data_IF_229147020656
#
_entry.id   IF_229147020656
#
_cell.length_a   1.000
_cell.length_b   1.000
_cell.length_c   1.000
_cell.angle_alpha   90.00
_cell.angle_beta   90.00
_cell.angle_gamma   90.00
#
_symmetry.space_group_name_H-M   'P 1'
#
loop_
_entity.id
_entity.type
_entity.pdbx_description
1 polymer ?
#
# COMPACT_ATOMS: atom_id res chain seq x y z
N UNK A 1 7.86 -9.78 10.18
CA UNK A 1 6.83 -9.58 9.29
C UNK A 1 5.54 -10.02 8.81
N UNK A 2 4.92 -9.47 8.87
CA UNK A 2 3.49 -10.42 8.40
C UNK A 2 2.81 -9.88 7.21
N UNK A 3 2.47 -10.23 6.15
CA UNK A 3 1.75 -10.02 5.34
C UNK A 3 0.37 -11.13 4.85
N UNK A 4 -0.39 -10.08 4.81
CA UNK A 4 -2.26 -10.95 4.56
C UNK A 4 -2.76 -10.20 3.20
N UNK A 5 -3.10 -11.23 2.54
CA UNK A 5 -4.17 -10.63 1.47
C UNK A 5 -5.51 -10.78 2.07
N UNK A 6 -6.30 -9.28 1.81
CA UNK A 6 -7.56 -9.32 2.13
C UNK A 6 -8.68 -9.36 1.47
N UNK A 7 -9.88 -10.32 1.68
CA UNK A 7 -10.69 -10.31 0.21
C UNK A 7 -11.87 -9.46 1.05
N UNK A 8 -12.68 -9.62 -0.29
CA UNK A 8 -14.15 -8.83 0.35
C UNK A 8 -15.00 -9.43 -0.79
N UNK A 9 -15.48 -10.45 -0.30
CA UNK A 9 -16.78 -11.60 -1.20
C UNK A 9 -15.90 -11.62 -2.36
N UNK A 10 -17.24 -11.31 -3.74
CA UNK A 10 -17.36 -11.58 -4.74
C UNK A 10 -16.17 -10.51 -5.83
N UNK A 11 -15.15 -9.79 -4.92
CA UNK A 11 -14.61 -9.43 -5.86
C UNK A 11 -13.19 -9.48 -6.44
N UNK A 12 -12.78 -9.81 -7.48
CA UNK A 12 -11.65 -10.44 -7.57
C UNK A 12 -10.02 -9.57 -6.99
N UNK A 13 -10.36 -8.84 -6.88
CA UNK A 13 -9.19 -7.83 -6.59
C UNK A 13 -8.55 -8.21 -5.00
N UNK A 14 -7.88 -8.18 -4.65
CA UNK A 14 -7.36 -8.25 -2.84
C UNK A 14 -6.31 -7.35 -2.88
N UNK A 15 -6.83 -6.50 -1.20
CA UNK A 15 -5.70 -5.80 -1.00
C UNK A 15 -4.65 -6.43 0.20
N UNK A 16 -3.62 -6.00 0.35
CA UNK A 16 -2.71 -6.74 1.37
C UNK A 16 -2.35 -5.69 2.37
N UNK A 17 -2.11 -6.00 3.66
CA UNK A 17 -1.85 -5.76 5.04
C UNK A 17 -0.13 -6.47 4.66
N UNK A 18 0.34 -5.08 5.09
CA UNK A 18 1.85 -5.20 5.55
C UNK A 18 2.31 -4.92 6.90
N UNK A 19 2.93 -5.70 7.16
CA UNK A 19 3.51 -5.07 8.81
C UNK A 19 5.22 -5.48 9.47
N UNK A 20 5.64 -4.86 9.66
CA UNK A 20 6.72 -5.27 10.60
C UNK A 20 7.22 -4.39 11.40
N UNK A 21 7.76 -4.60 13.36
CA UNK A 21 8.23 -4.13 14.11
C UNK A 21 6.98 -2.79 14.05
N UNK A 22 5.82 -3.38 14.28
CA UNK A 22 5.05 -2.29 14.92
C UNK A 22 4.65 -1.32 13.68
N UNK A 23 4.93 -1.22 12.53
CA UNK A 23 4.71 -0.37 11.56
C UNK A 23 3.78 -1.17 10.13
N UNK A 24 2.62 -0.61 9.75
CA UNK A 24 1.91 -1.15 8.91
C UNK A 24 1.96 -0.40 7.54
N UNK A 25 1.21 -1.12 6.52
CA UNK A 25 0.87 -0.58 4.91
C UNK A 25 -0.02 -1.31 4.62
N UNK A 26 -0.98 -0.91 3.97
CA UNK A 26 -1.74 -1.26 3.23
C UNK A 26 -1.86 -1.05 1.36
N UNK A 27 -1.71 -2.36 0.78
CA UNK A 27 -1.62 -2.11 -0.66
C UNK A 27 -3.00 -2.16 -1.19
N UNK A 28 -3.52 -1.34 -1.86
CA UNK A 28 -4.66 -1.11 -2.59
C UNK A 28 -5.89 -1.47 -1.86
N UNK A 29 -6.23 -0.61 -1.05
CA UNK A 29 -7.07 -1.05 -0.16
C UNK A 29 -8.62 -0.92 -0.63
N UNK A 30 -9.06 -1.67 -0.34
CA UNK A 30 -11.06 -1.94 -0.18
C UNK A 30 -11.49 -1.04 0.21
N UNK A 31 -12.80 -0.62 -0.31
CA UNK A 31 -14.06 0.63 -0.26
C UNK A 31 -14.21 0.41 1.81
N UNK A 32 -14.28 -1.13 2.43
CA UNK A 32 -14.52 -1.38 3.90
C UNK A 32 -13.10 -1.51 4.10
N UNK A 33 -12.79 -0.26 5.24
CA UNK A 33 -11.47 -0.02 5.80
C UNK A 33 -11.33 -0.47 7.07
N UNK A 34 -12.12 -0.76 7.86
CA UNK A 34 -12.49 -1.35 9.15
C UNK A 34 -11.42 -2.45 9.63
N UNK A 35 -10.97 -3.61 8.25
CA UNK A 35 -10.74 -4.38 8.51
C UNK A 35 -9.70 -4.31 8.75
N UNK A 36 -8.64 -3.10 8.01
CA UNK A 36 -7.07 -2.84 8.25
C UNK A 36 -6.99 -2.53 9.19
N UNK A 37 -7.85 -1.44 9.76
CA UNK A 37 -7.34 -0.93 11.54
C UNK A 37 -7.61 -1.71 12.55
N UNK A 38 -8.49 -2.50 12.36
CA UNK A 38 -8.61 -3.14 13.54
C UNK A 38 -7.52 -4.60 13.20
N UNK A 39 -7.05 -4.41 12.29
CA UNK A 39 -5.70 -5.53 12.66
C UNK A 39 -4.78 -5.08 12.94
N UNK A 40 -4.38 -3.92 12.58
CA UNK A 40 -2.99 -2.88 13.61
C UNK A 40 -3.35 -2.89 14.70
N UNK A 41 -4.61 -2.33 15.16
CA UNK A 41 -4.93 -2.38 16.70
C UNK A 41 -4.91 -3.62 17.57
N UNK A 42 -5.10 -4.52 17.16
CA UNK A 42 -4.83 -5.82 17.38
C UNK A 42 -3.37 -6.31 17.49
N UNK A 43 -2.48 -5.60 16.42
CA UNK A 43 -0.90 -6.41 16.57
C UNK A 43 -0.49 -5.08 17.19
N UNK A 44 -0.90 -3.93 17.63
CA UNK A 44 -0.50 -2.94 17.88
C UNK A 44 0.87 -2.22 17.41
N UNK A 45 0.12 -2.26 16.15
CA UNK A 45 1.04 -1.76 15.00
C UNK A 45 0.34 0.14 14.49
N UNK A 46 0.78 0.78 13.56
CA UNK A 46 0.37 2.12 12.83
C UNK A 46 0.31 1.97 11.71
N UNK A 47 -0.82 2.24 11.09
CA UNK A 47 -0.45 2.22 9.74
C UNK A 47 -0.23 3.59 9.06
N UNK A 48 1.37 3.25 8.61
CA UNK A 48 2.09 4.52 7.79
C UNK A 48 1.95 5.00 6.61
N UNK A 49 1.79 3.46 5.80
CA UNK A 49 1.36 4.07 4.38
C UNK A 49 0.10 3.20 3.46
N UNK A 50 0.18 4.24 2.55
CA UNK A 50 -1.53 3.31 1.73
C UNK A 50 -0.81 3.65 0.37
N UNK A 51 0.04 2.29 0.17
CA UNK A 51 0.25 2.36 -1.49
C UNK A 51 -0.97 1.81 -2.72
N UNK A 52 -0.86 2.59 -3.87
CA UNK A 52 -1.54 2.18 -4.74
C UNK A 52 -0.96 1.92 -6.03
N UNK A 53 -1.04 0.84 -6.32
CA UNK A 53 -0.80 0.49 -7.38
C UNK A 53 -1.00 0.92 -9.25
N UNK A 54 -1.69 1.58 -8.77
CA UNK A 54 -2.46 1.99 -10.11
C UNK A 54 -3.59 3.39 -9.56
N UNK A 55 -4.16 4.32 -10.55
CA UNK A 55 -4.66 5.04 -10.19
C UNK A 55 -6.14 4.63 -9.92
N UNK A 56 -7.28 5.02 -9.40
CA UNK A 56 -8.29 4.31 -9.22
C UNK A 56 -9.37 5.96 -9.37
N UNK A 57 -9.78 6.48 -10.46
CA UNK A 57 -9.80 7.73 -10.71
C UNK A 57 -11.57 7.87 -10.78
N UNK A 58 -12.35 6.27 -10.34
CA UNK A 58 -14.11 6.73 -10.76
C UNK A 58 -14.16 5.78 -9.33
N UNK A 59 -13.36 5.64 -7.50
CA UNK A 59 -14.03 5.46 -6.94
C UNK A 59 -13.85 4.94 -5.96
N UNK A 60 -13.99 3.71 -5.71
CA UNK A 60 -14.29 2.63 -4.64
C UNK A 60 -13.31 2.66 -4.02
N UNK A 61 -12.05 3.14 -4.12
CA UNK A 61 -10.81 2.60 -3.19
C UNK A 61 -11.14 3.40 -1.87
N UNK A 62 -10.62 2.53 -0.50
CA UNK A 62 -10.55 2.87 0.13
C UNK A 62 -9.57 3.73 0.83
N UNK A 63 -8.44 4.47 0.13
CA UNK A 63 -7.25 4.83 0.59
C UNK A 63 -6.98 6.47 0.68
N UNK A 64 -8.61 6.85 0.68
CA UNK A 64 -8.68 8.57 0.94
C UNK A 64 -9.29 8.46 2.59
N UNK A 65 -9.96 7.20 2.47
CA UNK A 65 -11.16 7.38 4.01
C UNK A 65 -9.83 6.46 5.28
N UNK A 66 -8.82 5.44 4.68
CA UNK A 66 -7.95 4.64 5.42
C UNK A 66 -7.08 5.90 5.87
N UNK A 67 -6.45 6.77 5.08
CA UNK A 67 -5.63 7.68 5.05
C UNK A 67 -5.79 8.71 6.18
N UNK A 68 -7.45 9.05 6.29
CA UNK A 68 -7.94 10.22 6.93
C UNK A 68 -8.00 9.99 8.31
N UNK A 69 -8.42 7.87 8.02
CA UNK A 69 -8.53 7.71 9.26
C UNK A 69 -7.29 7.46 10.44
N UNK A 70 -6.23 7.38 9.75
CA UNK A 70 -4.96 6.60 10.34
C UNK A 70 -3.69 7.82 10.22
N UNK A 71 -3.84 8.46 9.75
CA UNK A 71 -2.81 9.89 9.31
C UNK A 71 -1.90 8.96 8.34
N UNK A 72 -2.05 8.17 7.94
CA UNK A 72 -1.17 7.54 6.62
C UNK A 72 -1.19 8.33 5.26
N UNK A 73 0.32 8.13 4.76
CA UNK A 73 0.49 8.49 3.59
C UNK A 73 -0.16 8.03 2.56
N UNK A 74 -0.78 8.46 1.67
CA UNK A 74 -0.84 7.80 0.25
C UNK A 74 0.04 7.95 -0.89
N UNK A 75 0.85 6.52 -1.77
CA UNK A 75 1.66 6.85 -1.79
C UNK A 75 1.25 6.47 -3.73
N UNK A 76 1.50 6.85 -4.43
CA UNK A 76 1.64 6.72 -5.53
C UNK A 76 2.80 6.63 -6.74
N UNK A 77 3.10 5.62 -7.84
CA UNK A 77 4.24 5.95 -8.55
C UNK A 77 4.80 6.87 -9.15
N UNK A 78 5.56 7.14 -10.01
CA UNK A 78 6.22 8.44 -10.74
C UNK A 78 4.83 9.33 -11.42
N UNK A 79 3.95 8.81 -12.12
CA UNK A 79 3.30 9.18 -12.99
C UNK A 79 1.91 9.40 -12.63
N UNK A 80 1.76 9.20 -11.72
CA UNK A 80 -0.19 9.37 -10.78
C UNK A 80 0.26 10.61 -10.68
N UNK A 81 -1.34 11.20 -10.83
CA UNK A 81 -1.90 13.16 -10.58
C UNK A 81 -3.07 12.65 -9.88
N UNK A 82 -2.98 11.90 -9.32
CA UNK A 82 -4.66 12.71 -8.55
C UNK A 82 -4.74 14.14 -7.76
N UNK A 83 -5.85 14.37 -7.57
CA UNK A 83 -6.34 15.35 -7.20
C UNK A 83 -6.31 15.94 -5.56
N UNK A 84 -6.12 15.10 -4.78
CA UNK A 84 -5.46 14.98 -3.50
C UNK A 84 -4.20 14.84 -3.20
N UNK A 85 -3.92 14.97 -1.74
CA UNK A 85 -2.68 15.00 -1.19
C UNK A 85 -2.28 13.54 -1.10
N UNK A 86 -0.92 13.69 -2.17
CA UNK A 86 -0.32 12.04 -1.77
C UNK A 86 1.36 12.25 -2.25
N UNK A 87 2.00 11.16 -1.87
CA UNK A 87 3.13 10.96 -1.45
C UNK A 87 3.52 10.50 -3.20
N UNK A 88 5.05 11.44 -4.14
CA UNK A 88 4.48 10.70 -4.94
C UNK A 88 6.20 10.16 -5.66
N UNK A 89 5.97 8.54 -5.11
CA UNK A 89 7.32 7.91 -5.19
C UNK A 89 8.13 7.65 -6.48
N UNK A 90 9.40 7.86 -6.63
CA UNK A 90 10.45 7.91 -7.48
C UNK A 90 9.88 6.50 -8.21
N UNK A 91 11.06 6.11 -9.16
CA UNK A 91 11.05 4.27 -9.86
C UNK A 91 12.44 4.17 -9.14
N UNK A 92 12.61 2.98 -8.83
CA UNK A 92 13.53 2.77 -8.07
C UNK A 92 13.49 2.80 -6.62
N UNK A 93 12.88 4.08 -5.96
CA UNK A 93 13.06 4.51 -4.77
C UNK A 93 12.42 3.38 -3.49
N UNK A 94 12.88 3.42 -2.56
CA UNK A 94 12.71 2.76 -1.11
C UNK A 94 12.17 2.99 -0.31
N UNK A 95 11.24 2.86 0.27
CA UNK A 95 10.55 2.99 0.90
C UNK A 95 10.31 2.45 2.56
N UNK A 96 10.86 3.03 3.81
CA UNK A 96 11.22 1.99 5.04
C UNK A 96 10.05 1.82 5.51
N UNK A 97 9.73 0.36 6.40
CA UNK A 97 8.29 0.26 7.12
C UNK A 97 9.09 -0.61 8.04
N UNK A 98 9.35 -0.57 9.32
CA UNK A 98 9.98 -1.05 10.23
C UNK A 98 11.28 -1.62 9.67
N UNK A 99 11.29 -2.91 9.93
CA UNK A 99 13.01 -3.45 9.77
C UNK A 99 12.97 -3.87 7.87
N UNK A 100 11.70 -3.54 7.33
CA UNK A 100 11.69 -4.49 6.54
C UNK A 100 12.00 -2.52 4.90
N UNK A 101 11.37 -3.33 3.72
CA UNK A 101 11.75 -1.83 2.84
C UNK A 101 10.74 -1.99 1.64
N UNK A 102 10.04 -1.14 0.84
CA UNK A 102 9.04 -1.67 -0.03
C UNK A 102 9.92 -0.73 -0.82
N UNK A 103 10.13 -1.34 -2.39
CA UNK A 103 10.79 -0.44 -3.27
C UNK A 103 9.53 -0.80 -4.54
N UNK A 104 9.77 0.99 -4.85
CA UNK A 104 8.76 1.24 -5.80
C UNK A 104 9.40 0.98 -7.29
N UNK A 105 8.68 0.08 -7.94
CA UNK A 105 9.32 0.42 -9.54
C UNK A 105 8.14 0.49 -10.03
N UNK A 106 8.12 1.69 -11.38
CA UNK A 106 7.32 1.90 -12.23
C UNK A 106 7.34 1.35 -13.58
N UNK A 107 5.81 0.52 -13.67
CA UNK A 107 5.97 -0.58 -14.60
C UNK A 107 4.82 -0.49 -15.51
N UNK A 108 4.74 0.94 -16.43
CA UNK A 108 3.50 1.23 -17.43
C UNK A 108 3.56 0.35 -18.51
N UNK A 109 2.16 0.11 -18.65
CA UNK A 109 1.77 -1.08 -19.25
C UNK A 109 0.57 -1.04 -19.56
N UNK A 110 -0.59 -1.57 -18.95
CA UNK A 110 -1.81 -0.83 -18.96
C UNK A 110 -2.49 0.15 -18.72
N UNK A 111 -1.73 0.73 -18.17
CA UNK A 111 -1.94 2.54 -17.87
C UNK A 111 -0.31 2.81 -17.58
N UNK A 112 -0.80 4.16 -17.51
CA UNK A 112 0.52 4.73 -18.19
C UNK A 112 1.14 5.10 -16.00
N UNK A 113 0.52 5.23 -15.04
CA UNK A 113 0.99 5.45 -13.65
C UNK A 113 0.75 3.80 -13.07
N UNK A 114 0.62 2.39 -13.62
CA UNK A 114 0.98 1.57 -13.67
C UNK A 114 2.30 0.99 -12.23
N UNK A 115 2.48 0.76 -11.35
CA UNK A 115 3.41 0.64 -10.53
C UNK A 115 3.37 -0.41 -9.68
N UNK A 116 4.43 -1.19 -9.62
CA UNK A 116 4.44 -2.34 -8.39
C UNK A 116 5.58 -2.20 -7.38
N UNK A 117 5.21 -2.92 -6.69
CA UNK A 117 6.01 -2.55 -5.27
C UNK A 117 6.42 -3.87 -4.73
N UNK A 118 7.86 -3.90 -4.19
CA UNK A 118 8.43 -5.36 -4.05
C UNK A 118 8.97 -5.23 -2.86
N UNK A 119 8.46 -5.92 -1.90
CA UNK A 119 9.12 -6.18 -0.73
C UNK A 119 10.25 -6.78 -0.40
N UNK A 120 11.30 -6.01 0.06
CA UNK A 120 12.23 -6.44 0.50
C UNK A 120 12.55 -6.47 2.27
N UNK A 121 12.89 -8.04 2.22
CA UNK A 121 12.78 -8.44 4.17
C UNK A 121 13.70 -7.38 4.83
N UNK A 122 14.15 -8.06 5.82
CA UNK A 122 15.29 -7.43 6.82
C UNK A 122 16.50 -7.98 6.69
N UNK A 123 16.56 -8.81 5.98
CA UNK A 123 18.17 -9.04 4.70
C UNK A 123 18.40 -8.58 4.05
N UNK A 124 17.72 -7.63 3.69
CA UNK A 124 17.68 -7.31 2.29
C UNK A 124 17.60 -8.02 0.62
N UNK A 125 16.79 -8.85 0.89
CA UNK A 125 16.26 -10.11 -0.34
C UNK A 125 14.92 -10.02 -0.49
N UNK A 126 14.50 -9.79 -1.77
CA UNK A 126 13.40 -9.77 -2.15
C UNK A 126 12.43 -10.89 -1.57
N UNK A 127 11.33 -10.59 -1.41
CA UNK A 127 10.68 -11.51 -0.74
C UNK A 127 9.49 -11.50 -1.37
N UNK A 128 8.80 -10.30 -1.86
CA UNK A 128 7.08 -10.23 -2.51
C UNK A 128 7.25 -9.34 -3.66
N UNK A 129 6.43 -9.36 -4.59
CA UNK A 129 5.78 -8.32 -5.62
C UNK A 129 4.33 -8.14 -5.45
N UNK A 130 4.21 -6.94 -5.64
CA UNK A 130 2.90 -6.31 -5.52
C UNK A 130 2.46 -5.32 -6.61
#
# INVERSE_FOLDING_TARGET
MKIEQIYTGCLAQGAYYIESNGEAAVIDPLREVQPYIQKAELNNAHIKYVFETHFHADFVSGHLDLAKKTGAKIVYGPTAAPNFDFYAAKDGEEIALGKIKIKVLHTPGHTMESTCYLLIDENGFPHSLF
#
